data_IF_269994390101
#
_entry.id   IF_269994390101
#
_cell.length_a   1.000
_cell.length_b   1.000
_cell.length_c   1.000
_cell.angle_alpha   90.00
_cell.angle_beta   90.00
_cell.angle_gamma   90.00
#
_symmetry.space_group_name_H-M   'P 1'
#
loop_
_entity.id
_entity.type
_entity.pdbx_description
1 polymer ?
#
# COMPACT_ATOMS: atom_id res chain seq x y z
N UNK A 1 -8.52 -39.00 -22.14
CA UNK A 1 -8.34 -38.19 -21.15
C UNK A 1 -9.24 -38.19 -19.76
N UNK A 2 -8.81 -38.03 -18.63
CA UNK A 2 -9.88 -37.84 -17.23
C UNK A 2 -9.53 -35.99 -17.38
N UNK A 3 -11.11 -35.69 -16.76
CA UNK A 3 -10.89 -34.28 -16.63
C UNK A 3 -10.11 -33.32 -16.12
N UNK A 4 -9.40 -34.53 -15.19
CA UNK A 4 -8.24 -34.03 -13.91
C UNK A 4 -7.09 -33.85 -14.87
N UNK A 5 -7.10 -34.03 -15.44
CA UNK A 5 -5.61 -33.74 -16.89
C UNK A 5 -6.03 -32.63 -17.98
N UNK A 6 -6.98 -32.71 -18.02
CA UNK A 6 -7.68 -31.44 -18.85
C UNK A 6 -7.42 -29.98 -18.08
N UNK A 7 -7.84 -30.00 -17.05
CA UNK A 7 -7.62 -28.64 -16.12
C UNK A 7 -6.19 -28.63 -15.53
N UNK A 8 -5.60 -29.58 -15.51
CA UNK A 8 -4.23 -29.91 -15.21
C UNK A 8 -3.60 -28.93 -16.85
N UNK A 9 -3.16 -29.42 -17.02
CA UNK A 9 -3.11 -29.01 -19.08
C UNK A 9 -3.49 -27.68 -18.92
N UNK A 10 -4.45 -27.04 -19.09
CA UNK A 10 -5.10 -25.68 -18.87
C UNK A 10 -4.22 -24.53 -17.96
N UNK A 11 -4.41 -25.08 -16.84
CA UNK A 11 -3.29 -24.42 -15.65
C UNK A 11 -1.74 -24.45 -15.86
N UNK A 12 -1.51 -25.48 -16.50
CA UNK A 12 -0.38 -25.28 -16.69
C UNK A 12 -0.17 -24.40 -18.51
N UNK A 13 -0.61 -24.37 -19.13
CA UNK A 13 -0.54 -23.47 -19.95
C UNK A 13 -1.27 -22.25 -20.05
N UNK A 14 -2.25 -21.64 -19.27
CA UNK A 14 -2.62 -20.46 -18.95
C UNK A 14 -2.01 -19.91 -17.68
N UNK A 15 -1.39 -20.61 -16.94
CA UNK A 15 -1.17 -20.17 -15.33
C UNK A 15 -1.00 -18.73 -14.97
N UNK A 16 0.10 -18.21 -16.19
CA UNK A 16 0.20 -16.79 -15.78
C UNK A 16 -1.05 -15.63 -15.77
N UNK A 17 -1.89 -16.14 -16.90
CA UNK A 17 -3.42 -15.14 -16.85
C UNK A 17 -4.41 -15.84 -15.55
N UNK A 18 -4.03 -17.26 -15.51
CA UNK A 18 -4.56 -17.48 -13.91
C UNK A 18 -4.29 -16.84 -12.82
N UNK A 19 -2.80 -16.43 -12.33
CA UNK A 19 -2.25 -15.87 -11.73
C UNK A 19 -2.40 -14.52 -11.20
N UNK A 20 -2.51 -13.69 -12.79
CA UNK A 20 -2.53 -12.22 -13.15
C UNK A 20 -4.27 -11.90 -12.36
N UNK A 21 -5.16 -12.96 -12.80
CA UNK A 21 -6.34 -12.65 -12.86
C UNK A 21 -6.75 -12.91 -10.78
N UNK A 22 -6.27 -13.67 -10.40
CA UNK A 22 -6.25 -13.68 -8.66
C UNK A 22 -5.70 -12.55 -8.59
N UNK A 23 -3.90 -12.21 -8.91
CA UNK A 23 -3.54 -11.00 -8.08
C UNK A 23 -4.22 -9.70 -8.20
N UNK A 24 -4.87 -9.58 -9.70
CA UNK A 24 -5.97 -8.68 -10.05
C UNK A 24 -7.38 -8.65 -9.05
N UNK A 25 -7.83 -9.70 -8.88
CA UNK A 25 -8.80 -9.60 -7.60
C UNK A 25 -8.28 -8.88 -6.16
N UNK A 26 -7.31 -9.44 -6.44
CA UNK A 26 -6.33 -8.85 -4.78
C UNK A 26 -6.24 -7.21 -4.85
N UNK A 27 -5.74 -7.14 -6.00
CA UNK A 27 -5.11 -5.37 -6.21
C UNK A 27 -6.47 -4.71 -6.28
N UNK A 28 -7.66 -5.05 -6.55
CA UNK A 28 -8.55 -4.51 -7.41
C UNK A 28 -10.03 -4.30 -5.67
N UNK A 29 -10.01 -5.06 -5.02
CA UNK A 29 -11.05 -5.76 -4.33
C UNK A 29 -10.58 -4.44 -2.96
N UNK A 30 -9.61 -3.98 -2.77
CA UNK A 30 -9.61 -2.60 -1.03
C UNK A 30 -9.93 -1.73 -1.95
N UNK A 31 -9.77 -1.51 -3.21
CA UNK A 31 -10.67 0.02 -4.14
C UNK A 31 -11.78 -0.23 -4.27
N UNK A 32 -12.64 -1.49 -4.23
CA UNK A 32 -13.99 -1.38 -3.97
C UNK A 32 -14.34 -0.87 -2.35
N UNK A 33 -13.87 -0.88 -1.01
CA UNK A 33 -14.17 -0.24 -0.33
C UNK A 33 -14.04 0.73 -0.35
N UNK A 34 -13.42 1.94 -0.36
CA UNK A 34 -14.07 3.21 -0.52
C UNK A 34 -15.17 3.83 -1.55
N UNK A 35 -15.45 3.11 -2.77
CA UNK A 35 -16.42 2.94 -3.57
C UNK A 35 -17.72 2.37 -2.89
N UNK A 36 -18.00 1.76 -2.29
CA UNK A 36 -19.17 1.22 -1.74
C UNK A 36 -19.31 2.10 -0.72
N UNK A 37 -18.61 2.22 0.58
CA UNK A 37 -18.58 3.35 1.26
C UNK A 37 -19.75 4.86 0.79
N UNK A 38 -18.83 5.23 -0.48
CA UNK A 38 -19.17 6.41 -1.07
C UNK A 38 -20.84 5.83 -1.87
N UNK A 39 -21.31 5.04 -2.11
CA UNK A 39 -22.46 4.84 -2.69
C UNK A 39 -23.60 4.33 -1.07
N UNK A 40 -22.98 4.56 -0.06
CA UNK A 40 -24.07 4.14 0.68
C UNK A 40 -24.07 2.59 1.33
N UNK A 41 -23.48 1.73 0.72
CA UNK A 41 -22.77 -0.10 0.43
C UNK A 41 -22.04 0.07 1.78
N UNK A 42 -22.53 0.38 3.03
CA UNK A 42 -21.74 0.37 4.13
C UNK A 42 -21.19 -1.21 4.72
N UNK A 43 -21.83 -2.04 4.96
CA UNK A 43 -21.83 -3.87 5.07
C UNK A 43 -20.81 -4.37 4.28
N UNK A 44 -21.29 -3.97 2.89
CA UNK A 44 -19.86 -4.78 2.26
C UNK A 44 -18.57 -4.04 2.06
N UNK A 45 -18.61 -2.92 2.43
CA UNK A 45 -17.14 -2.62 2.21
C UNK A 45 -16.58 -2.37 3.69
N UNK A 46 -17.08 -2.71 4.73
CA UNK A 46 -16.40 -2.87 6.40
C UNK A 46 -16.11 -4.63 5.91
N UNK A 47 -17.05 -5.96 5.32
CA UNK A 47 -16.03 -6.70 4.87
C UNK A 47 -15.10 -6.75 4.28
N UNK A 48 -15.06 -6.16 3.28
CA UNK A 48 -13.86 -5.89 2.89
C UNK A 48 -12.15 -5.09 3.38
N UNK A 49 -13.05 -4.22 4.13
CA UNK A 49 -11.43 -3.56 5.22
C UNK A 49 -11.45 -4.86 6.59
N UNK A 50 -12.19 -5.63 7.15
CA UNK A 50 -12.04 -6.51 8.12
C UNK A 50 -11.19 -7.30 7.71
N UNK A 51 -11.82 -7.97 6.30
CA UNK A 51 -10.58 -8.83 5.37
C UNK A 51 -9.54 -8.69 5.18
N UNK A 52 -8.90 -7.62 4.61
CA UNK A 52 -7.96 -6.84 4.17
C UNK A 52 -6.94 -6.26 5.90
N UNK A 53 -7.98 -6.34 6.70
CA UNK A 53 -6.92 -6.13 8.02
C UNK A 53 -6.36 -7.00 8.77
N UNK A 54 -6.28 -8.08 8.24
CA UNK A 54 -5.16 -9.44 8.50
C UNK A 54 -3.69 -9.31 8.01
N UNK A 55 -4.12 -8.39 6.87
CA UNK A 55 -3.03 -8.70 5.96
C UNK A 55 -2.40 -7.53 5.84
N UNK A 56 -3.01 -6.17 5.94
CA UNK A 56 -2.78 -4.51 6.48
C UNK A 56 -2.89 -4.06 7.39
N UNK A 57 -2.36 -3.07 7.75
CA UNK A 57 -2.49 -2.02 9.25
C UNK A 57 -3.75 -1.24 8.60
N UNK A 58 -3.52 -1.22 7.23
CA UNK A 58 -4.74 0.14 7.37
C UNK A 58 -4.69 1.47 7.80
N UNK A 59 -3.26 1.91 8.39
CA UNK A 59 -3.25 3.40 9.09
C UNK A 59 -3.69 4.31 8.02
N UNK A 60 -4.37 5.47 8.46
CA UNK A 60 -5.63 6.11 7.69
C UNK A 60 -4.14 7.14 7.33
N UNK A 61 -3.44 7.29 7.81
CA UNK A 61 -2.38 8.45 7.38
C UNK A 61 -1.66 7.64 6.62
N UNK A 62 -1.54 6.88 6.76
CA UNK A 62 0.04 5.79 5.36
C UNK A 62 -1.31 5.08 3.94
N UNK A 63 -2.44 5.97 3.90
CA UNK A 63 -3.35 5.08 3.21
C UNK A 63 -4.03 6.09 2.31
N UNK A 64 -4.50 5.58 0.76
CA UNK A 64 -4.73 6.70 0.09
C UNK A 64 -6.02 6.70 0.09
N UNK A 65 -7.26 7.91 0.23
CA UNK A 65 -8.48 8.18 0.27
C UNK A 65 -9.20 8.32 -1.19
N UNK A 66 -10.67 8.06 -1.06
CA UNK A 66 -10.87 8.26 -2.72
C UNK A 66 -12.02 9.28 -2.09
N UNK A 67 -12.75 9.36 -3.53
CA UNK A 67 -14.06 10.69 -3.07
C UNK A 67 -14.42 11.25 -2.47
N UNK A 68 -12.86 11.83 -1.65
CA UNK A 68 -12.72 13.51 -1.36
C UNK A 68 -11.94 14.54 -1.63
N UNK A 69 -11.14 15.44 -1.31
CA UNK A 69 -10.77 16.38 -1.63
C UNK A 69 -8.88 16.14 -2.08
N UNK A 70 -8.89 15.10 -1.14
CA UNK A 70 -7.14 14.88 -1.08
C UNK A 70 -6.98 13.35 -1.40
N UNK A 71 -5.88 12.76 -1.66
CA UNK A 71 -5.49 11.63 -1.78
C UNK A 71 -5.02 11.03 -0.72
N UNK A 72 -4.34 11.68 0.56
CA UNK A 72 -4.09 11.36 1.77
C UNK A 72 -3.99 12.29 2.51
N UNK A 73 -4.12 12.21 3.91
CA UNK A 73 -4.03 13.36 5.04
C UNK A 73 -2.89 13.18 5.90
N UNK A 74 -2.45 14.04 6.84
CA UNK A 74 -1.74 13.67 7.80
C UNK A 74 -2.21 13.17 9.23
N UNK A 75 -1.60 12.75 9.83
CA UNK A 75 -1.72 12.14 11.13
C UNK A 75 -2.76 13.26 11.68
N UNK A 76 -2.42 14.96 12.02
CA UNK A 76 -3.13 15.99 12.84
C UNK A 76 -4.08 16.27 11.88
N UNK A 77 -4.31 15.57 10.64
CA UNK A 77 -5.96 16.06 9.83
C UNK A 77 -6.82 15.31 10.38
N UNK A 78 -6.54 13.83 10.48
CA UNK A 78 -6.99 12.44 10.95
C UNK A 78 -7.80 12.53 12.55
N UNK A 79 -6.65 13.30 12.99
CA UNK A 79 -7.34 13.19 14.54
C UNK A 79 -8.06 14.43 14.74
N UNK A 80 -7.95 15.74 14.05
CA UNK A 80 -8.89 16.78 13.99
C UNK A 80 -10.37 16.19 13.50
N UNK A 81 -10.06 15.52 12.67
CA UNK A 81 -11.43 15.39 11.78
C UNK A 81 -12.13 13.72 12.47
N UNK A 82 -11.49 13.42 13.84
CA UNK A 82 -12.24 12.28 14.25
C UNK A 82 -11.90 12.04 15.55
N UNK A 83 -10.66 11.69 15.79
CA UNK A 83 -10.02 11.22 17.52
C UNK A 83 -8.78 11.92 17.71
N UNK A 84 -8.20 12.48 18.31
CA UNK A 84 -6.91 13.00 18.95
C UNK A 84 -6.17 11.51 20.03
N UNK A 85 -5.63 10.71 18.87
CA UNK A 85 -4.94 9.28 19.27
C UNK A 85 -3.51 9.06 18.43
N UNK A 86 -2.55 8.49 19.28
CA UNK A 86 -1.76 7.75 18.13
C UNK A 86 -1.20 6.55 18.48
N UNK A 87 -2.77 5.83 19.24
CA UNK A 87 -2.84 4.15 19.49
C UNK A 87 -2.78 3.74 17.97
N UNK A 88 -2.27 2.79 17.48
CA UNK A 88 -2.50 2.40 15.83
C UNK A 88 -3.72 1.55 16.06
N UNK A 89 -3.85 1.09 17.01
CA UNK A 89 -5.09 0.00 16.91
C UNK A 89 -6.47 1.26 17.04
N UNK A 90 -6.41 2.30 17.50
CA UNK A 90 -6.84 2.53 17.51
C UNK A 90 -7.52 3.65 15.99
N UNK A 91 -6.42 4.11 16.01
CA UNK A 91 -6.09 4.67 14.54
C UNK A 91 -6.57 4.01 13.33
N UNK A 92 -6.34 2.50 12.99
CA UNK A 92 -6.96 1.97 12.41
C UNK A 92 -8.10 1.66 11.76
N UNK A 93 -9.14 1.77 13.06
CA UNK A 93 -10.66 1.92 12.90
C UNK A 93 -11.30 3.30 11.94
N UNK A 94 -11.07 4.17 11.85
CA UNK A 94 -10.79 5.22 10.97
C UNK A 94 -11.08 5.05 9.22
N UNK A 95 -11.98 4.89 9.04
CA UNK A 95 -12.04 4.77 7.56
C UNK A 95 -12.07 5.79 6.59
N UNK A 96 -12.67 7.06 6.80
CA UNK A 96 -13.25 8.31 6.45
C UNK A 96 -14.29 9.05 6.68
N UNK A 97 -14.48 9.67 6.18
CA UNK A 97 -15.93 10.62 6.55
C UNK A 97 -16.29 11.36 4.86
N UNK A 98 -17.51 11.74 5.10
CA UNK A 98 -17.81 12.81 4.08
C UNK A 98 -17.07 14.15 3.45
N UNK A 99 -16.61 14.36 4.53
CA UNK A 99 -15.47 15.36 4.07
C UNK A 99 -14.30 15.38 3.49
N UNK A 100 -13.75 13.98 4.11
CA UNK A 100 -12.14 13.64 3.87
C UNK A 100 -12.72 12.67 2.43
N UNK A 101 -13.31 11.69 2.19
CA UNK A 101 -13.41 10.79 1.22
C UNK A 101 -12.78 9.41 2.48
N UNK A 102 -13.49 8.33 1.59
CA UNK A 102 -12.53 6.78 2.41
C UNK A 102 -11.47 6.34 1.90
N UNK A 103 -10.54 5.64 3.03
CA UNK A 103 -9.52 4.86 2.79
C UNK A 103 -9.66 4.12 2.17
N UNK A 104 -8.24 4.02 1.35
CA UNK A 104 -8.04 2.13 0.20
C UNK A 104 -8.16 1.16 1.40
N UNK A 105 -8.78 -0.04 0.96
CA UNK A 105 -8.44 -1.17 2.36
C UNK A 105 -7.22 -1.17 2.31
N UNK A 106 -6.32 -0.06 1.89
CA UNK A 106 -4.62 -0.75 2.41
C UNK A 106 -3.93 0.26 2.58
N UNK A 107 -2.97 0.29 3.04
CA UNK A 107 -1.58 1.28 3.34
C UNK A 107 -1.14 1.21 1.47
N UNK A 108 -0.57 2.85 1.56
CA UNK A 108 -0.01 3.37 0.12
C UNK A 108 1.13 2.46 -0.25
N UNK A 109 2.09 1.84 0.40
CA UNK A 109 2.87 0.61 0.41
C UNK A 109 2.72 -0.92 -0.05
N UNK A 110 1.36 -1.29 0.46
CA UNK A 110 0.54 -2.08 0.07
C UNK A 110 0.00 -1.90 -1.46
N UNK A 111 -0.32 -0.84 -1.86
CA UNK A 111 -1.04 -0.31 -3.20
C UNK A 111 0.56 -0.76 -3.97
N UNK A 112 1.77 0.10 -3.70
CA UNK A 112 2.44 0.16 -4.58
C UNK A 112 3.43 -1.33 -5.11
N UNK A 113 3.08 -1.77 -4.06
CA UNK A 113 3.81 -3.59 -4.11
C UNK A 113 3.25 -4.33 -4.40
N UNK A 114 1.47 -4.61 -4.20
CA UNK A 114 0.89 -5.42 -5.04
C UNK A 114 0.53 -5.40 -6.81
N UNK A 115 0.05 -3.79 -6.67
CA UNK A 115 0.19 -3.20 -7.99
C UNK A 115 1.29 -3.93 -8.70
N UNK A 116 2.45 -3.39 -8.49
CA UNK A 116 3.69 -3.45 -9.20
C UNK A 116 4.23 -4.84 -9.76
N UNK A 117 4.09 -5.33 -8.62
CA UNK A 117 3.96 -7.14 -9.12
C UNK A 117 3.10 -7.94 -9.76
N UNK A 118 1.41 -7.00 -9.94
CA UNK A 118 0.80 -7.68 -10.58
C UNK A 118 0.77 -6.89 -12.05
N UNK A 119 1.37 -5.62 -12.22
CA UNK A 119 1.54 -5.27 -13.87
C UNK A 119 3.05 -5.59 -14.21
N UNK A 120 4.00 -6.02 -13.77
CA UNK A 120 5.21 -6.63 -13.76
C UNK A 120 4.92 -7.64 -14.50
N UNK A 121 3.86 -9.09 -13.61
CA UNK A 121 3.70 -10.31 -14.12
C UNK A 121 2.74 -10.15 -15.61
N UNK A 122 1.88 -9.29 -15.88
CA UNK A 122 1.12 -8.99 -17.21
C UNK A 122 2.42 -8.92 -18.29
N UNK A 123 3.16 -7.83 -17.69
CA UNK A 123 4.15 -7.37 -18.72
C UNK A 123 5.17 -8.64 -19.11
N UNK A 124 5.84 -9.21 -17.61
CA UNK A 124 6.61 -10.90 -18.11
C UNK A 124 5.73 -11.26 -18.90
N UNK A 125 4.84 -11.81 -18.59
CA UNK A 125 3.98 -12.76 -19.54
C UNK A 125 3.75 -12.48 -20.64
N UNK A 126 3.25 -11.34 -21.20
CA UNK A 126 3.54 -10.85 -22.67
C UNK A 126 5.00 -11.20 -23.59
N UNK A 127 5.75 -10.70 -22.64
CA UNK A 127 7.47 -10.52 -22.58
C UNK A 127 8.42 -11.98 -23.17
N UNK A 128 7.94 -13.19 -22.07
CA UNK A 128 8.23 -14.64 -21.88
C UNK A 128 8.83 -15.29 -22.92
N UNK A 129 8.68 -14.61 -24.00
CA UNK A 129 9.04 -15.86 -25.06
C UNK A 129 10.74 -16.03 -25.58
N UNK A 130 11.58 -14.99 -24.51
CA UNK A 130 13.02 -15.50 -25.03
C UNK A 130 13.33 -15.03 -23.26
N UNK A 131 13.10 -14.69 -22.04
CA UNK A 131 14.32 -14.62 -20.85
C UNK A 131 14.78 -15.66 -20.50
N UNK A 132 16.34 -15.55 -20.24
CA UNK A 132 16.83 -16.05 -18.88
C UNK A 132 16.45 -16.19 -17.93
N UNK A 133 16.42 -17.24 -17.22
CA UNK A 133 15.89 -17.34 -15.87
C UNK A 133 16.96 -15.97 -15.11
N UNK A 134 16.35 -15.20 -13.95
CA UNK A 134 16.95 -14.15 -13.09
C UNK A 134 17.25 -15.30 -12.27
N UNK A 135 19.21 -15.43 -11.57
CA UNK A 135 19.56 -15.87 -10.53
C UNK A 135 18.91 -15.17 -9.38
N UNK A 136 18.90 -16.18 -8.26
CA UNK A 136 18.24 -16.53 -7.23
C UNK A 136 18.99 -14.69 -6.47
N UNK A 137 19.94 -14.24 -6.82
CA UNK A 137 20.52 -12.81 -6.32
C UNK A 137 19.91 -11.83 -6.45
N UNK A 138 19.49 -12.22 -7.87
CA UNK A 138 19.04 -10.75 -9.00
C UNK A 138 17.35 -10.93 -7.75
N UNK A 139 16.97 -11.83 -7.49
CA UNK A 139 15.68 -11.71 -6.30
C UNK A 139 15.57 -10.61 -5.03
N UNK A 140 17.44 -11.31 -4.37
CA UNK A 140 17.25 -10.31 -3.25
C UNK A 140 17.68 -8.89 -3.60
N UNK A 141 18.24 -8.20 -4.93
CA UNK A 141 18.53 -6.96 -5.03
C UNK A 141 17.22 -6.47 -5.45
N UNK A 142 16.29 -7.19 -5.81
CA UNK A 142 14.73 -6.24 -6.83
C UNK A 142 14.06 -5.92 -4.84
N UNK A 143 14.26 -7.22 -3.29
CA UNK A 143 13.47 -7.15 -2.37
C UNK A 143 14.32 -6.10 -1.43
N UNK A 144 15.53 -5.54 -1.76
CA UNK A 144 16.44 -4.93 -0.71
C UNK A 144 15.84 -3.44 -0.45
N UNK A 145 15.35 -2.63 -1.58
CA UNK A 145 14.77 -1.26 -1.41
C UNK A 145 13.94 -1.73 0.03
N UNK A 146 12.54 -2.47 -0.60
CA UNK A 146 11.86 -2.17 0.11
C UNK A 146 11.98 -3.02 1.75
N UNK A 147 13.07 -3.85 1.88
CA UNK A 147 13.42 -4.40 3.13
C UNK A 147 14.31 -3.14 3.86
N UNK A 148 14.51 -2.30 3.04
CA UNK A 148 15.15 -0.93 4.00
C UNK A 148 14.56 -0.31 4.40
N UNK A 149 13.56 0.32 3.29
CA UNK A 149 12.56 1.45 4.04
C UNK A 149 11.45 0.47 4.65
N UNK A 150 11.08 -0.82 4.42
CA UNK A 150 10.49 -1.59 6.07
C UNK A 150 10.91 -1.82 7.20
N UNK A 151 12.13 -1.86 7.63
CA UNK A 151 12.83 -2.06 8.37
C UNK A 151 13.22 -0.75 9.26
N UNK A 152 13.34 0.06 8.57
CA UNK A 152 13.70 1.85 8.77
C UNK A 152 12.22 2.46 9.06
N UNK A 153 11.35 2.49 8.46
CA UNK A 153 9.62 2.76 9.29
C UNK A 153 9.38 1.93 10.70
N UNK A 154 9.91 0.35 10.54
CA UNK A 154 9.45 0.11 11.88
C UNK A 154 10.18 0.10 13.24
N UNK A 155 12.07 0.31 12.45
CA UNK A 155 12.27 0.98 14.26
C UNK A 155 11.98 2.74 14.08
N UNK A 156 11.40 3.16 13.69
CA UNK A 156 11.14 4.29 13.59
C UNK A 156 9.72 4.35 14.36
N UNK A 157 8.98 3.26 14.43
CA UNK A 157 7.25 3.26 14.78
C UNK A 157 7.26 2.60 16.38
N UNK A 158 8.81 2.35 16.64
CA UNK A 158 8.94 1.71 18.28
C UNK A 158 9.21 3.04 18.61
N UNK A 159 9.02 3.88 19.00
CA UNK A 159 8.98 5.60 19.46
C UNK A 159 7.49 5.86 19.17
N UNK A 160 6.69 5.13 18.56
CA UNK A 160 5.14 5.40 18.71
C UNK A 160 4.66 5.95 16.95
N UNK A 161 3.82 5.79 16.79
CA UNK A 161 3.03 6.48 15.74
C UNK A 161 3.19 7.69 15.45
N UNK A 162 3.87 8.68 14.62
CA UNK A 162 4.36 9.55 14.72
C UNK A 162 4.63 10.61 15.48
N UNK A 163 5.92 10.10 16.28
CA UNK A 163 7.16 9.87 16.72
C UNK A 163 8.72 9.71 16.90
N UNK A 164 8.60 8.63 15.97
CA UNK A 164 9.36 8.43 15.36
C UNK A 164 10.58 9.59 14.86
N UNK A 165 11.71 8.85 14.11
CA UNK A 165 13.02 9.95 13.75
C UNK A 165 12.72 10.17 11.81
N UNK A 166 11.15 9.11 11.33
CA UNK A 166 11.16 9.22 10.16
C UNK A 166 9.81 10.37 9.71
N UNK A 167 9.38 10.46 11.43
CA UNK A 167 8.44 11.57 11.01
C UNK A 167 8.99 12.85 10.86
N UNK A 168 9.40 13.45 11.42
CA UNK A 168 10.17 14.44 10.78
C UNK A 168 11.29 14.50 9.67
N UNK A 169 12.05 13.37 9.52
CA UNK A 169 12.93 13.48 8.70
C UNK A 169 14.48 14.07 8.84
N UNK A 170 14.56 15.08 10.15
CA UNK A 170 15.74 15.80 10.46
C UNK A 170 16.91 15.67 9.87
N UNK A 171 16.97 14.57 9.64
CA UNK A 171 18.44 13.25 9.34
C UNK A 171 18.67 14.34 7.78
N UNK A 172 17.21 14.01 7.17
CA UNK A 172 17.37 13.92 5.50
C UNK A 172 17.35 15.78 5.27
N UNK A 173 16.05 16.47 6.31
CA UNK A 173 16.75 18.03 6.03
C UNK A 173 17.84 18.19 6.43
N UNK A 174 19.01 18.18 7.06
CA UNK A 174 20.38 18.12 7.92
C UNK A 174 21.03 17.99 6.16
N UNK A 175 20.86 16.82 6.36
CA UNK A 175 21.96 16.17 5.10
C UNK A 175 21.66 16.86 3.44
N UNK A 176 20.15 17.37 3.38
CA UNK A 176 20.21 18.15 1.80
C UNK A 176 19.99 19.66 2.83
N UNK A 177 20.58 19.94 3.44
CA UNK A 177 20.43 21.69 3.97
C UNK A 177 19.22 22.14 3.56
N UNK A 178 18.42 21.66 4.09
CA UNK A 178 16.97 22.21 3.74
C UNK A 178 16.37 22.87 2.70
N UNK A 179 17.03 22.51 1.82
CA UNK A 179 16.28 22.11 0.22
C UNK A 179 14.83 22.09 -0.31
N UNK A 180 14.54 21.18 -0.17
CA UNK A 180 13.00 21.27 -0.12
C UNK A 180 12.40 22.14 0.93
N UNK A 181 10.71 21.85 0.97
CA UNK A 181 9.62 22.40 1.48
C UNK A 181 9.51 21.61 3.28
N UNK A 182 9.01 21.96 4.27
CA UNK A 182 9.38 21.11 5.02
C UNK A 182 8.06 20.18 4.73
N UNK A 183 7.38 20.21 4.98
CA UNK A 183 5.76 19.12 3.94
C UNK A 183 6.70 17.69 3.61
N UNK A 184 7.94 18.23 2.47
CA UNK A 184 8.61 16.66 1.95
C UNK A 184 9.47 15.95 3.28
N UNK A 185 9.91 16.94 4.38
CA UNK A 185 10.73 15.81 4.80
C UNK A 185 9.69 14.69 6.13
N UNK A 186 8.91 16.30 6.79
CA UNK A 186 7.99 15.87 7.22
C UNK A 186 6.59 14.79 7.12
N UNK A 187 6.04 13.80 8.00
CA UNK A 187 5.20 13.30 8.15
C UNK A 187 4.57 12.00 7.06
N UNK A 188 3.58 11.39 6.84
CA UNK A 188 3.22 10.64 6.07
C UNK A 188 2.18 10.77 4.80
N UNK A 189 2.04 12.51 4.48
CA UNK A 189 1.47 12.32 3.73
C UNK A 189 1.67 12.07 2.10
N UNK A 190 0.75 12.26 1.45
CA UNK A 190 1.52 12.19 -0.40
C UNK A 190 1.95 13.83 -0.08
N UNK A 191 3.47 13.62 -1.73
CA UNK A 191 4.35 14.68 -1.36
C UNK A 191 5.60 14.68 -0.55
N UNK A 192 5.20 13.59 0.87
CA UNK A 192 6.36 13.72 1.50
C UNK A 192 7.47 12.51 1.12
N UNK A 193 8.92 12.83 1.85
CA UNK A 193 9.79 11.39 1.32
C UNK A 193 9.35 10.17 2.10
N UNK A 194 8.46 9.97 3.15
CA UNK A 194 7.74 8.77 3.36
C UNK A 194 7.26 8.22 2.35
N UNK A 195 5.99 9.13 1.73
CA UNK A 195 5.22 8.33 0.97
C UNK A 195 6.08 8.26 -0.22
N UNK A 196 7.28 8.72 -1.12
CA UNK A 196 7.82 8.35 -2.11
C UNK A 196 8.86 7.27 -1.52
N UNK A 197 9.36 7.08 -0.52
CA UNK A 197 9.77 6.07 0.03
C UNK A 197 9.28 4.93 -0.40
N UNK A 198 8.17 4.55 0.34
CA UNK A 198 7.16 3.94 -0.12
C UNK A 198 6.17 3.37 -1.34
N UNK A 199 6.15 4.73 -2.05
CA UNK A 199 5.62 4.42 -3.16
C UNK A 199 6.65 3.53 -4.35
N UNK A 200 7.83 4.14 -3.80
CA UNK A 200 9.04 3.87 -4.76
C UNK A 200 10.02 2.53 -4.60
N UNK A 201 9.82 1.98 -3.04
CA UNK A 201 10.19 0.46 -2.94
C UNK A 201 9.03 -0.37 -2.85
N UNK A 202 7.95 -0.16 -2.58
CA UNK A 202 6.48 -0.94 -2.98
C UNK A 202 6.95 -1.71 -4.25
#
# INVERSE_FOLDING_TARGET
>A
MKKFDQIALFLTRHWVVVVSCLLGLFVVTPFLAPLFMAIGWVFPAKIIYWVYSFICHQLPERSYFLFGPKISYTLSEIQSAWQTTTDAIILRQFIGNTQMGWKVAWSDRMVSMFTSIWLFGIIWGLLKKKNKKLPWWGAFLFILPMAIDGTTHLISDFAGIGQGFRDSNNWLAIMTKYTFPIDFYAGDAWGSFNAWMRLISG
#
